data_IF_817455349668
#
_entry.id   IF_817455349668
#
_cell.length_a   1.000
_cell.length_b   1.000
_cell.length_c   1.000
_cell.angle_alpha   90.00
_cell.angle_beta   90.00
_cell.angle_gamma   90.00
#
_symmetry.space_group_name_H-M   'P 1'
#
loop_
_entity.id
_entity.type
_entity.pdbx_description
1 polymer ?
#
# COMPACT_ATOMS: atom_id res chain seq x y z
N UNK A 1 2.30 -4.22 12.18
CA UNK A 1 0.68 -3.72 12.65
C UNK A 1 1.78 -2.92 14.05
N UNK A 2 3.19 -3.48 14.47
CA UNK A 2 3.63 -2.61 16.00
C UNK A 2 4.55 -1.57 15.08
N UNK A 3 4.99 -1.73 13.85
CA UNK A 3 5.56 -0.67 13.57
C UNK A 3 4.68 0.34 12.49
N UNK A 4 3.49 0.07 12.42
CA UNK A 4 2.42 0.87 11.73
C UNK A 4 1.67 2.25 12.60
N UNK A 5 2.03 1.67 13.32
CA UNK A 5 1.57 2.51 14.92
C UNK A 5 2.43 3.29 15.20
N UNK A 6 3.85 3.29 15.18
CA UNK A 6 5.14 3.65 15.55
C UNK A 6 5.32 4.45 14.27
N UNK A 7 4.85 4.68 12.63
CA UNK A 7 5.50 5.49 11.51
C UNK A 7 4.35 6.10 11.44
N UNK A 8 3.27 5.88 11.95
CA UNK A 8 1.95 6.70 11.73
C UNK A 8 1.98 7.73 12.69
N UNK A 9 2.97 7.73 14.17
CA UNK A 9 3.06 8.94 14.93
C UNK A 9 3.99 9.33 14.87
N UNK A 10 5.27 9.14 14.12
CA UNK A 10 6.19 10.03 13.68
C UNK A 10 5.84 11.73 13.51
N UNK A 11 7.07 12.53 14.36
CA UNK A 11 7.05 13.85 14.36
C UNK A 11 7.02 14.16 13.18
N UNK A 12 8.50 13.52 12.32
CA UNK A 12 8.42 14.19 10.51
C UNK A 12 8.45 12.59 10.15
N UNK A 13 7.72 13.16 8.78
CA UNK A 13 7.12 12.25 7.46
C UNK A 13 6.24 11.35 8.27
N UNK A 14 5.21 11.66 8.99
CA UNK A 14 4.07 10.53 9.34
C UNK A 14 3.66 9.23 8.16
N UNK A 15 3.28 8.04 8.89
CA UNK A 15 2.60 7.19 7.98
C UNK A 15 1.40 7.66 7.72
N UNK A 16 0.43 8.16 6.66
CA UNK A 16 -0.20 9.08 5.86
C UNK A 16 -1.11 8.32 5.01
N UNK A 17 -2.34 7.70 5.30
CA UNK A 17 -2.81 7.16 3.82
C UNK A 17 -2.99 8.54 3.18
N UNK A 18 -2.53 8.95 1.66
CA UNK A 18 -3.70 9.60 0.64
C UNK A 18 -5.01 9.43 0.48
N UNK A 19 -5.34 10.51 0.22
CA UNK A 19 -7.30 10.33 -0.20
C UNK A 19 -7.76 9.71 -1.18
N UNK A 20 -6.13 9.30 -2.33
CA UNK A 20 -6.67 8.73 -3.32
C UNK A 20 -6.08 7.15 -3.59
N UNK A 21 -5.41 6.82 -2.50
CA UNK A 21 -4.46 6.08 -1.99
C UNK A 21 -5.39 4.30 -2.19
N UNK A 22 -4.72 3.32 -2.56
CA UNK A 22 -5.40 2.02 -2.53
C UNK A 22 -4.75 1.45 -1.72
N UNK A 23 -5.21 1.08 -1.09
CA UNK A 23 -5.27 0.00 0.23
C UNK A 23 -5.46 -1.60 -0.14
N UNK A 24 -4.30 -2.12 0.21
CA UNK A 24 -4.02 -3.29 -0.61
C UNK A 24 -3.07 -4.37 0.59
N UNK A 25 -4.13 -5.57 1.00
CA UNK A 25 -3.60 -6.46 2.02
C UNK A 25 -2.73 -7.37 1.11
N UNK A 26 -1.70 -7.64 1.43
CA UNK A 26 -0.50 -8.35 0.88
C UNK A 26 -0.28 -9.25 1.81
N UNK A 27 -1.00 -9.99 3.20
CA UNK A 27 -0.59 -10.83 4.58
C UNK A 27 -0.20 -11.98 3.81
N UNK A 28 -1.07 -12.27 2.66
CA UNK A 28 -1.02 -14.54 2.33
C UNK A 28 -0.75 -14.27 0.89
N UNK A 29 0.13 -13.15 -0.13
CA UNK A 29 0.42 -13.14 -1.22
C UNK A 29 1.83 -13.11 -1.63
N UNK A 30 2.54 -14.10 -1.99
CA UNK A 30 3.97 -13.32 -3.11
C UNK A 30 3.73 -12.61 -3.90
N UNK A 31 5.37 -12.73 -3.97
CA UNK A 31 6.27 -11.23 -4.39
C UNK A 31 5.31 -11.47 -6.00
N UNK A 32 5.12 -12.75 -6.89
CA UNK A 32 4.71 -12.55 -8.30
C UNK A 32 3.10 -12.21 -8.06
N UNK A 33 2.46 -12.86 -7.28
CA UNK A 33 1.09 -12.91 -7.39
C UNK A 33 0.76 -10.33 -6.97
N UNK A 34 1.75 -10.25 -6.12
CA UNK A 34 1.46 -8.92 -5.75
C UNK A 34 1.90 -8.25 -6.90
N UNK A 35 3.20 -8.34 -7.11
CA UNK A 35 3.29 -7.61 -8.87
C UNK A 35 2.47 -8.12 -9.67
N UNK A 36 1.48 -8.91 -10.11
CA UNK A 36 0.26 -9.12 -10.86
C UNK A 36 -0.85 -8.10 -10.71
N UNK A 37 -0.67 -8.06 -9.24
CA UNK A 37 -2.20 -7.37 -8.56
C UNK A 37 -1.90 -5.66 -8.91
N UNK A 38 -0.69 -5.13 -9.07
CA UNK A 38 -0.41 -4.01 -8.88
C UNK A 38 -0.46 -3.65 -10.53
N UNK A 39 0.04 -4.53 -11.28
CA UNK A 39 0.40 -4.10 -12.46
C UNK A 39 -1.46 -4.04 -13.07
N UNK A 40 -2.24 -4.80 -12.72
CA UNK A 40 -3.70 -4.74 -12.87
C UNK A 40 -4.53 -3.47 -12.70
N UNK A 41 -4.07 -2.91 -11.56
CA UNK A 41 -4.39 -1.96 -11.07
C UNK A 41 -4.34 -0.44 -11.49
N UNK A 42 -2.71 -0.24 -11.77
CA UNK A 42 -2.09 0.80 -12.58
C UNK A 42 -2.98 0.56 -13.81
N UNK A 43 -2.97 -0.66 -14.92
CA UNK A 43 -3.11 -0.54 -15.92
C UNK A 43 -5.53 0.10 -16.37
N UNK A 44 -5.95 -0.65 -15.02
CA UNK A 44 -7.28 0.05 -14.87
C UNK A 44 -7.23 1.39 -14.65
N UNK A 45 -6.31 1.92 -13.96
CA UNK A 45 -6.51 3.60 -13.70
C UNK A 45 -5.92 4.02 -14.80
N UNK A 46 -5.27 3.59 -15.57
CA UNK A 46 -4.27 4.62 -16.65
C UNK A 46 -5.01 4.48 -18.11
N UNK A 47 -6.35 3.97 -18.10
CA UNK A 47 -7.38 3.84 -19.10
C UNK A 47 -8.55 4.82 -19.05
#
# INVERSE_FOLDING_TARGET
TERDFIDSNRADSPLVKAQDALEIDNSHKTVEEQLTLIYSLIKDKVN
#
